data_IF_531483502804
#
_entry.id   IF_531483502804
#
_cell.length_a   1.000
_cell.length_b   1.000
_cell.length_c   1.000
_cell.angle_alpha   90.00
_cell.angle_beta   90.00
_cell.angle_gamma   90.00
#
_symmetry.space_group_name_H-M   'P 1'
#
loop_
_entity.id
_entity.type
_entity.pdbx_description
1 polymer ?
#
# COMPACT_ATOMS: atom_id res chain seq x y z
N UNK A 1 1.23 15.00 15.00
CA UNK A 1 1.39 14.16 13.73
C UNK A 1 1.55 15.51 12.97
N UNK A 2 2.44 16.01 12.33
CA UNK A 2 2.90 16.56 10.98
C UNK A 2 1.93 15.84 9.85
N UNK A 3 1.86 16.98 8.55
CA UNK A 3 1.54 16.60 7.19
C UNK A 3 2.24 15.25 6.81
N UNK A 4 3.49 15.31 7.13
CA UNK A 4 4.14 13.77 6.48
C UNK A 4 4.30 12.76 7.15
N UNK A 5 4.15 12.73 8.59
CA UNK A 5 3.85 11.40 9.41
C UNK A 5 2.54 11.02 9.21
N UNK A 6 1.35 11.60 8.63
CA UNK A 6 -0.11 11.59 8.55
C UNK A 6 0.33 10.66 7.14
N UNK A 7 0.74 11.80 5.97
CA UNK A 7 1.18 10.95 4.86
C UNK A 7 1.90 9.66 4.64
N UNK A 8 3.16 9.32 5.40
CA UNK A 8 3.67 8.07 6.07
C UNK A 8 2.79 7.00 6.39
N UNK A 9 1.84 7.38 7.52
CA UNK A 9 0.95 6.68 8.15
C UNK A 9 -0.35 6.36 7.24
N UNK A 10 -0.71 6.85 6.43
CA UNK A 10 -1.84 7.01 5.12
C UNK A 10 -1.17 5.46 4.35
N UNK A 11 0.25 6.05 3.51
CA UNK A 11 0.86 5.02 2.59
C UNK A 11 0.65 3.23 3.64
N UNK A 12 1.20 3.53 4.58
CA UNK A 12 1.61 2.11 5.14
C UNK A 12 -0.07 1.54 5.03
N UNK A 13 -0.72 2.04 5.49
CA UNK A 13 -2.13 1.41 5.17
C UNK A 13 -2.85 1.15 3.82
N UNK A 14 -2.51 1.70 3.12
CA UNK A 14 -2.84 1.82 1.82
C UNK A 14 -1.79 0.74 1.26
N UNK A 15 -0.74 0.65 1.66
CA UNK A 15 0.19 -0.96 1.18
C UNK A 15 -0.65 -2.19 1.69
N UNK A 16 -0.79 -2.14 2.91
CA UNK A 16 -1.69 -3.36 3.68
C UNK A 16 -2.82 -3.82 2.60
N UNK A 17 -3.81 -2.62 2.50
CA UNK A 17 -4.73 -3.04 1.37
C UNK A 17 -4.16 -3.35 -0.02
N UNK A 18 -3.17 -2.77 -0.74
CA UNK A 18 -2.78 -3.50 -1.64
C UNK A 18 -2.23 -4.68 -1.68
N UNK A 19 -1.83 -5.47 -0.64
CA UNK A 19 -1.50 -6.86 -0.24
C UNK A 19 -3.13 -7.67 -0.04
N UNK A 20 -3.82 -7.12 0.36
CA UNK A 20 -5.12 -8.18 0.83
C UNK A 20 -6.54 -8.16 -0.23
N UNK A 21 -6.36 -6.79 -0.37
CA UNK A 21 -7.77 -6.37 -1.06
C UNK A 21 -7.43 -6.81 -2.99
N UNK A 22 -8.32 -7.53 -3.07
CA UNK A 22 -8.17 -8.10 -4.83
C UNK A 22 -8.51 -7.16 -5.92
N UNK A 23 -9.26 -5.70 -5.27
CA UNK A 23 -9.74 -4.68 -5.44
C UNK A 23 -9.21 -3.51 -5.83
N UNK A 24 -8.11 -3.53 -5.11
CA UNK A 24 -6.81 -2.75 -5.18
C UNK A 24 -6.49 -2.17 -6.24
N UNK A 25 -5.72 -1.31 -7.00
CA UNK A 25 -4.98 -1.11 -7.06
C UNK A 25 -3.70 -0.15 -7.37
N UNK A 26 -2.38 -0.30 -7.76
CA UNK A 26 -1.49 0.51 -6.91
C UNK A 26 -1.13 1.90 -7.66
N UNK A 27 -2.42 2.76 -7.42
CA UNK A 27 -2.32 4.08 -7.95
C UNK A 27 -2.99 4.92 -7.33
N UNK A 28 -2.47 5.71 -6.26
CA UNK A 28 -3.56 6.26 -5.32
C UNK A 28 -3.31 8.02 -5.11
N UNK A 29 -4.13 8.70 -4.36
CA UNK A 29 -3.97 10.43 -4.76
C UNK A 29 -4.75 10.52 -3.05
N UNK A 30 -3.98 11.59 -3.01
CA UNK A 30 -4.12 11.90 -1.20
C UNK A 30 -5.10 13.10 -1.36
N UNK A 31 -5.47 13.71 -0.15
CA UNK A 31 -6.45 14.63 -0.23
C UNK A 31 -5.97 15.12 0.81
N UNK A 32 -5.45 17.02 0.71
CA UNK A 32 -5.40 17.52 2.18
C UNK A 32 -6.23 18.67 2.23
N UNK A 33 -7.31 18.10 3.00
CA UNK A 33 -8.50 18.55 4.09
C UNK A 33 -7.77 19.89 4.77
N UNK A 34 -8.05 21.18 4.55
CA UNK A 34 -7.94 22.05 5.62
C UNK A 34 -8.72 23.17 6.13
N UNK A 35 -8.88 24.06 6.90
CA UNK A 35 -9.56 25.14 6.44
C UNK A 35 -9.89 26.45 5.34
N UNK A 36 -8.94 26.24 4.45
CA UNK A 36 -9.09 26.77 2.90
C UNK A 36 -9.41 25.92 2.49
N UNK A 37 -9.33 25.29 2.54
CA UNK A 37 -10.13 24.06 1.48
C UNK A 37 -9.38 22.44 1.22
N UNK A 38 -9.58 21.77 0.26
CA UNK A 38 -9.41 20.44 -0.20
C UNK A 38 -8.11 20.59 -1.53
N UNK A 39 -6.90 20.56 -1.08
CA UNK A 39 -6.12 20.35 -2.08
C UNK A 39 -5.66 18.53 -2.47
N UNK A 40 -5.68 18.14 -4.22
CA UNK A 40 -5.71 16.57 -4.56
C UNK A 40 -4.24 16.69 -4.99
N UNK A 41 -3.59 15.72 -4.17
CA UNK A 41 -2.21 15.89 -4.81
C UNK A 41 -2.28 14.48 -6.51
N UNK A 42 -1.33 14.82 -7.08
CA UNK A 42 -1.18 13.73 -8.46
C UNK A 42 -0.71 12.10 -8.02
N UNK A 43 -1.95 11.27 -9.01
CA UNK A 43 -1.62 9.90 -8.55
C UNK A 43 -0.43 9.63 -8.57
N UNK A 44 0.08 8.90 -7.51
CA UNK A 44 1.04 7.60 -7.20
C UNK A 44 0.87 6.37 -7.22
N UNK A 45 2.16 5.90 -7.48
CA UNK A 45 2.41 4.21 -6.82
C UNK A 45 3.21 4.50 -5.65
N UNK A 46 2.37 3.27 -4.55
CA UNK A 46 3.37 2.77 -3.59
C UNK A 46 4.65 2.07 -4.13
N UNK A 47 5.79 2.07 -3.46
CA UNK A 47 7.08 1.08 -3.09
C UNK A 47 6.01 -0.54 -2.65
N UNK A 48 6.27 -1.52 -3.29
CA UNK A 48 6.06 -2.71 -2.91
C UNK A 48 6.99 -3.94 -2.86
N UNK A 49 7.09 -4.47 -2.28
CA UNK A 49 8.43 -5.54 -1.76
C UNK A 49 7.42 -7.07 -2.36
N UNK A 50 8.48 -7.88 -2.79
CA UNK A 50 7.45 -9.43 -3.22
C UNK A 50 8.60 -10.34 -3.10
N UNK A 51 10.11 -9.79 -2.86
CA UNK A 51 11.36 -10.82 -2.76
C UNK A 51 11.33 -11.41 -1.62
N UNK A 52 10.71 -11.85 -0.84
CA UNK A 52 10.66 -12.52 0.32
C UNK A 52 11.48 -13.98 0.30
N UNK A 53 12.31 -14.63 0.82
CA UNK A 53 12.83 -15.90 0.26
C UNK A 53 11.49 -17.05 0.32
N UNK A 54 10.34 -16.27 1.43
CA UNK A 54 9.73 -17.46 1.90
C UNK A 54 8.39 -17.38 0.32
N UNK A 55 8.54 -16.37 -0.66
CA UNK A 55 7.89 -16.02 -1.99
C UNK A 55 8.28 -17.62 -2.80
N UNK A 56 9.60 -17.36 -3.03
CA UNK A 56 10.69 -18.32 -4.06
C UNK A 56 9.76 -19.11 -3.73
N UNK A 57 10.01 -19.99 -2.98
CA UNK A 57 8.66 -21.45 -3.43
C UNK A 57 8.30 -21.77 -2.19
N UNK A 58 6.42 -21.21 -2.53
CA UNK A 58 5.92 -21.25 -1.31
C UNK A 58 5.53 -22.83 -0.75
N UNK A 59 5.39 -23.40 -1.82
CA UNK A 59 4.98 -25.08 -1.65
C UNK A 59 5.82 -25.93 -1.35
N UNK A 60 7.32 -25.13 -0.98
CA UNK A 60 8.60 -26.26 -1.08
C UNK A 60 8.23 -27.02 1.08
N UNK A 61 7.13 -25.81 1.22
CA UNK A 61 6.63 -26.42 3.09
C UNK A 61 5.65 -27.15 3.58
N UNK A 62 4.39 -27.14 2.28
CA UNK A 62 2.73 -27.37 1.99
C UNK A 62 3.00 -28.56 1.51
N UNK A 63 3.16 -29.98 1.94
CA UNK A 63 3.01 -30.80 1.59
C UNK A 63 1.34 -31.28 1.79
N UNK A 64 0.86 -31.05 0.30
CA UNK A 64 -0.47 -31.48 -0.35
C UNK A 64 -1.08 -30.30 -0.57
N UNK A 65 -0.28 -28.85 -0.47
CA UNK A 65 -0.72 -28.15 -1.31
C UNK A 65 -0.88 -28.25 -3.23
N UNK A 66 -1.61 -27.99 -3.79
CA UNK A 66 -1.59 -28.76 -5.22
C UNK A 66 -1.80 -27.08 -5.97
#
# INVERSE_FOLDING_TARGET
MTFEEGVKLVEKCLLVLLYHDRSSINKFQIAKITTEGAVIYPPYSLKTYWGFSAFENPSKGAVGSW
#
